data_IF_169540369653
#
_entry.id   IF_169540369653
#
_cell.length_a   1.000
_cell.length_b   1.000
_cell.length_c   1.000
_cell.angle_alpha   90.00
_cell.angle_beta   90.00
_cell.angle_gamma   90.00
#
_symmetry.space_group_name_H-M   'P 1'
#
loop_
_entity.id
_entity.type
_entity.pdbx_description
1 polymer ?
#
# COMPACT_ATOMS: atom_id res chain seq x y z
N UNK A 1 -2.48 3.90 -8.71
CA UNK A 1 -1.43 2.58 -7.25
C UNK A 1 -0.75 1.61 -8.08
N UNK A 2 -0.26 1.09 -9.39
CA UNK A 2 0.22 0.10 -9.38
C UNK A 2 0.22 -1.27 -8.77
N UNK A 3 1.48 -1.75 -8.24
CA UNK A 3 1.55 -2.91 -7.14
C UNK A 3 2.33 -2.34 -5.73
N UNK A 4 1.03 -2.53 -4.81
CA UNK A 4 1.51 -1.87 -3.81
C UNK A 4 1.58 -3.01 -2.64
N UNK A 5 2.29 -2.89 -2.11
CA UNK A 5 2.23 -3.83 -0.59
C UNK A 5 1.78 -3.32 0.48
N UNK A 6 0.77 -3.98 0.65
CA UNK A 6 0.13 -3.31 2.37
C UNK A 6 0.48 -4.41 3.30
N UNK A 7 1.36 -3.96 4.08
CA UNK A 7 1.12 -4.41 5.80
C UNK A 7 0.76 -3.27 6.27
N UNK A 8 0.29 -3.50 7.98
CA UNK A 8 -0.02 -3.22 8.92
C UNK A 8 0.82 -1.76 9.50
N UNK A 9 2.06 -2.76 9.66
CA UNK A 9 3.20 -1.53 10.82
C UNK A 9 4.68 -2.23 10.02
N UNK A 10 5.55 -1.56 10.53
CA UNK A 10 6.91 -1.47 10.21
C UNK A 10 7.44 -2.89 11.19
N UNK A 11 6.91 -2.73 12.11
CA UNK A 11 7.23 -3.73 13.08
C UNK A 11 7.16 -5.25 12.56
N UNK A 12 6.79 -5.50 11.71
CA UNK A 12 6.46 -6.91 10.74
C UNK A 12 7.55 -7.21 10.43
N UNK A 13 8.75 -7.62 10.89
CA UNK A 13 9.73 -7.55 10.07
C UNK A 13 9.84 -8.66 8.96
N UNK A 14 9.22 -9.92 9.12
CA UNK A 14 8.75 -10.76 8.10
C UNK A 14 8.54 -10.86 6.78
N UNK A 15 7.10 -9.34 6.94
CA UNK A 15 6.43 -8.91 5.90
C UNK A 15 7.84 -7.62 5.13
N UNK A 16 8.17 -7.30 5.84
CA UNK A 16 8.79 -6.04 5.58
C UNK A 16 10.23 -6.80 4.51
N UNK A 17 10.37 -8.22 5.27
CA UNK A 17 11.99 -9.05 4.21
C UNK A 17 10.80 -9.43 3.11
N UNK A 18 9.54 -9.53 3.53
CA UNK A 18 9.03 -10.03 2.14
C UNK A 18 8.70 -9.30 0.72
N UNK A 19 8.39 -7.85 1.53
CA UNK A 19 8.25 -6.71 0.69
C UNK A 19 9.37 -6.11 -0.22
N UNK A 20 10.59 -6.60 0.41
CA UNK A 20 11.98 -6.08 -0.16
C UNK A 20 12.41 -7.15 -1.12
N UNK A 21 12.00 -8.82 -0.89
CA UNK A 21 12.20 -9.95 -2.14
C UNK A 21 11.52 -9.77 -3.21
N UNK A 22 10.03 -9.11 -3.00
CA UNK A 22 9.07 -9.25 -4.09
C UNK A 22 9.53 -7.81 -5.12
N UNK A 23 10.27 -6.60 -4.24
CA UNK A 23 10.92 -5.52 -5.07
C UNK A 23 12.10 -6.00 -5.54
N UNK A 24 12.94 -7.27 -4.95
CA UNK A 24 14.05 -7.34 -6.22
C UNK A 24 14.05 -8.01 -7.04
N UNK A 25 12.72 -8.87 -6.93
CA UNK A 25 12.60 -9.42 -8.56
C UNK A 25 11.95 -9.26 -9.75
N UNK A 26 11.27 -7.90 -9.37
CA UNK A 26 11.03 -6.86 -10.71
C UNK A 26 11.59 -5.24 -10.33
N UNK A 27 12.73 -4.86 -10.66
CA UNK A 27 13.31 -3.53 -10.17
C UNK A 27 13.28 -2.73 -11.12
N UNK A 28 12.70 -3.30 -12.63
CA UNK A 28 11.80 -2.47 -13.52
C UNK A 28 10.47 -1.56 -13.18
N UNK A 29 10.10 -2.06 -11.76
CA UNK A 29 8.46 -1.83 -11.94
C UNK A 29 8.44 -1.76 -10.58
N UNK A 30 7.36 -0.05 -10.12
CA UNK A 30 7.34 0.37 -9.01
C UNK A 30 6.77 -0.57 -8.23
N UNK A 31 7.20 -1.09 -7.00
CA UNK A 31 6.98 -1.52 -6.27
C UNK A 31 6.84 -0.72 -4.57
N UNK A 32 5.64 -0.21 -4.26
CA UNK A 32 4.93 0.56 -3.61
C UNK A 32 5.10 0.11 -1.98
N UNK A 33 5.64 0.02 -0.68
CA UNK A 33 4.94 0.05 0.58
C UNK A 33 4.14 0.83 1.30
N UNK A 34 3.10 0.19 1.42
CA UNK A 34 1.61 1.32 2.28
C UNK A 34 1.37 0.56 3.67
N UNK A 35 1.97 1.65 4.41
CA UNK A 35 1.46 0.96 5.60
C UNK A 35 0.54 1.40 6.08
N UNK A 36 -0.32 1.05 6.57
CA UNK A 36 -1.69 1.05 6.93
C UNK A 36 -2.24 1.31 8.32
N UNK A 37 -1.61 0.81 8.97
CA UNK A 37 -2.45 1.06 10.81
C UNK A 37 -1.78 2.19 11.45
N UNK A 38 -3.14 2.81 11.71
CA UNK A 38 -2.11 3.83 12.62
C UNK A 38 -1.56 3.78 14.16
N UNK A 39 -1.14 4.33 14.56
CA UNK A 39 -0.49 3.68 16.59
C UNK A 39 -1.58 3.82 17.21
N UNK A 40 -1.75 2.40 17.85
CA UNK A 40 -3.38 2.46 18.53
C UNK A 40 -4.40 1.54 17.86
N UNK A 41 -5.02 1.77 17.09
CA UNK A 41 -5.60 0.92 16.08
C UNK A 41 -5.42 -0.42 16.53
N UNK A 42 -6.81 -0.51 16.39
CA UNK A 42 -7.02 -2.35 16.04
C UNK A 42 -7.09 -2.40 14.57
N UNK A 43 -6.67 -4.09 14.29
CA UNK A 43 -6.59 -4.46 12.86
C UNK A 43 -8.52 -5.09 12.22
N UNK A 44 -8.75 -4.71 12.18
CA UNK A 44 -9.73 -4.98 11.47
C UNK A 44 -10.07 -5.86 9.25
N UNK A 45 -8.63 -5.70 9.22
CA UNK A 45 -8.27 -6.97 8.22
C UNK A 45 -8.20 -8.07 7.92
N UNK A 46 -8.59 -8.99 7.06
CA UNK A 46 -8.28 -10.61 7.08
C UNK A 46 -6.88 -10.83 7.40
N UNK A 47 -6.30 -10.32 6.93
CA UNK A 47 -4.66 -11.06 7.16
C UNK A 47 -4.46 -10.81 8.47
N UNK A 48 -4.96 -9.96 9.47
CA UNK A 48 -4.22 -9.60 10.93
C UNK A 48 -4.78 -11.10 11.83
N UNK A 49 -5.90 -11.88 11.01
CA UNK A 49 -5.90 -12.92 11.90
C UNK A 49 -4.89 -13.84 11.21
N UNK A 50 -3.72 -13.59 10.95
CA UNK A 50 -2.62 -14.46 10.73
C UNK A 50 -1.96 -13.50 11.58
N UNK A 51 -0.63 -14.86 12.16
CA UNK A 51 0.54 -14.30 12.64
C UNK A 51 1.51 -13.42 12.38
N UNK A 52 1.55 -12.93 11.07
CA UNK A 52 1.90 -12.42 9.75
C UNK A 52 1.45 -12.17 8.44
N UNK A 53 0.85 -11.05 7.97
CA UNK A 53 0.08 -10.92 6.92
C UNK A 53 0.49 -10.11 6.01
N UNK A 54 0.45 -9.94 4.88
CA UNK A 54 0.70 -8.69 3.50
C UNK A 54 -0.47 -8.73 2.64
N UNK A 55 -0.71 -7.75 2.16
CA UNK A 55 -1.82 -7.62 1.70
C UNK A 55 -1.04 -7.25 0.17
N UNK A 56 -1.42 -7.82 -1.02
CA UNK A 56 -0.88 -7.85 -2.20
C UNK A 56 -1.90 -7.14 -3.13
N UNK A 57 -2.04 -5.90 -3.31
CA UNK A 57 -2.76 -4.73 -4.11
C UNK A 57 -2.16 -4.42 -5.44
N UNK A 58 -3.10 -4.86 -6.87
CA UNK A 58 -2.81 -4.98 -7.97
C UNK A 58 -3.83 -3.48 -8.47
N UNK A 59 -3.41 -2.60 -9.10
CA UNK A 59 -4.34 -1.96 -9.78
C UNK A 59 -3.84 -0.83 -10.85
N UNK A 60 -4.52 -0.31 -11.73
CA UNK A 60 -6.04 -0.06 -11.76
C UNK A 60 -7.18 -0.91 -12.38
N UNK A 61 -7.52 -1.58 -11.86
CA UNK A 61 -8.94 -2.74 -12.61
C UNK A 61 -10.41 -2.26 -12.06
N UNK A 62 -11.16 -2.24 -13.69
CA UNK A 62 -12.28 -2.06 -12.87
C UNK A 62 -13.06 -3.17 -12.07
N UNK A 63 -13.46 -2.77 -11.17
CA UNK A 63 -14.46 -3.81 -10.53
C UNK A 63 -15.39 -5.06 -11.50
N UNK A 64 -15.20 -6.25 -11.18
CA UNK A 64 -16.00 -7.09 -12.31
C UNK A 64 -15.53 -7.18 -13.80
N UNK A 65 -14.05 -6.54 -14.06
CA UNK A 65 -13.47 -6.93 -14.79
C UNK A 65 -12.37 -7.82 -15.05
N UNK A 66 -11.73 -8.64 -15.43
CA UNK A 66 -10.61 -9.11 -15.33
C UNK A 66 -9.55 -8.90 -16.51
N UNK A 67 -8.33 -8.28 -16.23
CA UNK A 67 -7.72 -8.15 -16.85
C UNK A 67 -6.26 -9.07 -17.06
N UNK A 68 -5.90 -9.56 -17.97
CA UNK A 68 -4.96 -10.46 -18.37
C UNK A 68 -3.63 -9.94 -17.58
N UNK A 69 -2.88 -8.76 -17.92
CA UNK A 69 -1.81 -8.20 -17.53
C UNK A 69 -1.49 -8.47 -15.98
N UNK A 70 -2.48 -7.95 -15.45
CA UNK A 70 -2.96 -7.91 -14.02
C UNK A 70 -3.02 -9.61 -13.11
N UNK A 71 -3.56 -10.24 -13.65
CA UNK A 71 -3.76 -11.82 -13.39
C UNK A 71 -2.46 -12.03 -13.22
N UNK A 72 -1.86 -12.16 -14.37
CA UNK A 72 -0.26 -12.95 -14.72
C UNK A 72 0.73 -12.21 -13.68
N UNK A 73 0.85 -10.70 -13.74
CA UNK A 73 1.22 -10.50 -12.58
C UNK A 73 0.97 -10.63 -11.05
N UNK A 74 -0.54 -10.76 -11.00
CA UNK A 74 -0.68 -11.31 -9.52
C UNK A 74 -0.42 -12.51 -9.12
N UNK A 75 -0.23 -13.44 -10.49
CA UNK A 75 0.05 -15.05 -10.37
C UNK A 75 2.01 -14.79 -9.97
N UNK A 76 2.51 -13.98 -10.43
CA UNK A 76 4.19 -14.42 -10.47
C UNK A 76 4.56 -13.56 -8.96
N UNK A 77 3.28 -12.66 -8.25
CA UNK A 77 3.91 -12.04 -7.12
C UNK A 77 3.71 -13.28 -5.94
N UNK A 78 2.23 -13.38 -6.43
CA UNK A 78 1.84 -15.07 -5.10
C UNK A 78 3.40 -16.19 -5.07
N UNK A 79 3.80 -16.34 -6.47
CA UNK A 79 4.68 -17.58 -7.00
C UNK A 79 6.06 -17.23 -5.80
N UNK A 80 6.24 -15.56 -6.30
CA UNK A 80 7.97 -15.34 -5.29
C UNK A 80 7.44 -15.33 -3.71
N UNK A 81 6.08 -14.85 -3.92
CA UNK A 81 6.16 -15.15 -2.16
C UNK A 81 5.90 -16.26 -1.55
N UNK A 82 5.54 -17.58 -2.07
CA UNK A 82 5.64 -18.39 -1.51
C UNK A 82 7.51 -19.06 -2.08
N UNK A 83 8.10 -18.56 -3.19
CA UNK A 83 9.80 -18.75 -2.70
C UNK A 83 9.91 -18.45 -2.05
N UNK A 84 10.38 -17.03 -1.18
CA UNK A 84 10.68 -16.38 -0.44
C UNK A 84 10.41 -17.39 1.37
N UNK A 85 9.05 -17.69 1.08
CA UNK A 85 8.77 -18.30 2.34
C UNK A 85 9.66 -19.64 2.61
N UNK A 86 9.58 -20.19 1.40
CA UNK A 86 10.15 -21.53 1.26
C UNK A 86 11.82 -21.24 1.59
N UNK A 87 12.03 -19.92 0.87
CA UNK A 87 13.86 -20.21 1.68
C UNK A 87 13.99 -19.74 2.75
N UNK A 88 13.11 -19.15 3.41
CA UNK A 88 12.94 -18.55 5.05
C UNK A 88 13.36 -19.86 5.68
N UNK A 89 12.47 -21.06 5.13
CA UNK A 89 12.14 -22.20 5.87
C UNK A 89 13.61 -22.86 5.61
N UNK A 90 14.22 -22.80 4.60
CA UNK A 90 15.61 -23.46 4.45
C UNK A 90 17.03 -23.12 5.29
N UNK A 91 16.19 -21.94 5.83
CA UNK A 91 17.67 -21.16 6.78
C UNK A 91 18.18 -20.14 5.97
N UNK A 92 17.76 -20.02 4.92
CA UNK A 92 18.21 -18.56 4.24
C UNK A 92 18.37 -17.66 4.93
N UNK A 93 19.71 -17.00 4.79
CA UNK A 93 19.36 -15.93 5.99
C UNK A 93 19.35 -14.37 4.79
N UNK A 94 18.97 -13.63 5.82
CA UNK A 94 17.97 -12.01 5.45
C UNK A 94 18.55 -11.03 6.41
N UNK A 95 19.65 -10.10 5.61
CA UNK A 95 19.94 -9.78 6.73
C UNK A 95 19.72 -8.10 6.66
N UNK A 96 19.97 -7.26 7.30
CA UNK A 96 19.31 -5.80 7.67
C UNK A 96 19.64 -5.25 6.31
N UNK A 97 18.33 -4.00 6.50
CA UNK A 97 18.63 -3.32 5.09
C UNK A 97 17.59 -2.06 5.52
N UNK A 98 17.94 -0.74 4.69
CA UNK A 98 17.00 0.24 5.19
C UNK A 98 15.65 0.16 3.74
N UNK A 99 14.93 0.43 4.38
CA UNK A 99 13.33 0.27 3.51
C UNK A 99 12.72 1.93 3.64
N UNK A 100 11.95 2.46 2.04
CA UNK A 100 11.18 3.33 2.36
C UNK A 100 9.68 2.59 1.58
N UNK A 101 9.02 3.52 2.82
CA UNK A 101 7.67 2.92 2.32
C UNK A 101 6.72 4.21 2.97
N UNK A 102 5.26 4.24 2.26
CA UNK A 102 4.20 5.20 2.58
C UNK A 102 3.33 4.80 4.07
N UNK A 103 3.19 5.64 4.94
CA UNK A 103 2.74 5.30 6.26
C UNK A 103 1.53 5.97 6.34
N UNK A 104 -0.16 5.48 6.37
CA UNK A 104 -1.33 6.85 6.33
C UNK A 104 -1.14 7.68 7.07
N UNK A 105 -1.62 8.51 7.15
CA UNK A 105 -1.54 9.58 7.83
C UNK A 105 -3.47 10.32 8.23
N UNK A 106 -3.90 9.87 7.15
CA UNK A 106 -5.31 10.79 7.31
C UNK A 106 -6.24 10.35 5.83
N UNK A 107 -7.48 10.73 5.96
CA UNK A 107 -7.96 10.48 4.72
C UNK A 107 -8.86 11.72 4.32
N UNK A 108 -9.00 12.04 2.96
CA UNK A 108 -9.64 12.99 2.82
C UNK A 108 -11.03 12.59 1.81
N UNK A 109 -12.25 13.45 2.18
CA UNK A 109 -13.57 12.93 1.59
C UNK A 109 -13.46 13.68 0.23
N UNK A 110 -14.58 13.35 -0.38
CA UNK A 110 -15.33 13.94 -1.98
C UNK A 110 -15.52 15.29 -1.08
N UNK A 111 -15.71 16.41 -2.07
CA UNK A 111 -16.67 17.78 -2.20
C UNK A 111 -17.86 17.06 -1.87
N UNK A 112 -18.81 17.27 -0.80
CA UNK A 112 -20.08 16.61 -0.91
C UNK A 112 -21.27 18.35 -0.42
N UNK A 113 -22.60 18.04 -1.16
CA UNK A 113 -24.05 19.04 -0.84
C UNK A 113 -24.15 18.57 0.74
N UNK A 114 -24.94 19.66 1.19
CA UNK A 114 -25.57 19.09 2.75
C UNK A 114 -26.44 18.52 2.53
N UNK A 115 -26.91 17.50 1.08
CA UNK A 115 -27.78 16.10 1.04
C UNK A 115 -26.61 14.80 1.25
N UNK A 116 -25.16 15.11 1.35
CA UNK A 116 -24.40 13.89 1.30
C UNK A 116 -23.92 13.77 0.28
N UNK A 117 -24.53 13.97 -1.43
CA UNK A 117 -24.23 13.91 -2.51
C UNK A 117 -22.74 14.25 -2.87
N UNK A 118 -22.44 14.13 -4.08
CA UNK A 118 -21.22 14.68 -4.51
C UNK A 118 -21.36 15.70 -4.85
N UNK A 119 -20.41 16.67 -4.71
CA UNK A 119 -20.31 18.02 -5.62
C UNK A 119 -19.08 18.15 -6.34
N UNK A 120 -18.27 18.09 -6.26
CA UNK A 120 -17.40 17.36 -7.45
C UNK A 120 -16.61 16.10 -7.25
N UNK A 121 -15.93 16.17 -8.45
CA UNK A 121 -14.97 14.91 -8.43
C UNK A 121 -13.41 15.35 -8.18
N UNK A 122 -12.58 14.05 -7.99
CA UNK A 122 -10.88 14.29 -8.47
C UNK A 122 -10.63 14.95 -9.43
N UNK A 123 -9.52 16.21 -9.45
CA UNK A 123 -9.64 16.54 -9.67
C UNK A 123 -8.10 16.04 -10.70
N UNK A 124 -8.92 16.36 -12.54
CA UNK A 124 -7.93 15.87 -13.46
C UNK A 124 -5.84 15.60 -13.47
N UNK A 125 -5.52 16.81 -12.82
CA UNK A 125 -4.10 16.62 -12.22
C UNK A 125 -3.83 15.95 -11.12
N UNK A 126 -4.82 15.10 -10.09
CA UNK A 126 -4.81 14.22 -9.42
C UNK A 126 -4.64 12.88 -9.27
N UNK A 127 -5.70 12.90 -10.35
CA UNK A 127 -6.39 11.84 -11.24
C UNK A 127 -5.10 10.91 -11.72
N UNK A 128 -5.21 9.38 -11.39
CA UNK A 128 -3.92 8.44 -11.21
C UNK A 128 -2.83 8.64 -10.81
N UNK A 129 -2.33 9.90 -9.93
CA UNK A 129 -0.87 10.20 -9.22
C UNK A 129 -1.01 9.91 -7.99
N UNK A 130 -1.40 8.32 -7.85
CA UNK A 130 -0.70 7.72 -6.77
C UNK A 130 0.53 7.81 -6.28
N UNK A 131 0.64 7.58 -5.60
CA UNK A 131 2.43 7.98 -4.94
C UNK A 131 3.71 9.10 -5.03
N UNK A 132 2.59 10.07 -5.94
CA UNK A 132 3.50 11.01 -6.40
C UNK A 132 3.34 12.32 -5.40
N UNK A 133 4.03 12.63 -5.19
CA UNK A 133 3.98 14.31 -4.19
C UNK A 133 3.21 15.07 -4.19
N UNK A 134 1.96 15.18 -3.77
CA UNK A 134 1.37 16.35 -3.27
C UNK A 134 1.42 17.32 -2.42
N UNK A 135 1.61 18.72 -2.91
CA UNK A 135 2.64 20.01 -2.25
C UNK A 135 0.98 20.72 -1.83
N UNK A 136 1.62 21.94 -1.02
CA UNK A 136 0.16 22.87 -1.10
C UNK A 136 -0.36 24.03 -2.03
N UNK A 137 -1.27 24.02 -2.33
CA UNK A 137 -1.95 24.88 -3.19
C UNK A 137 -2.48 23.96 -4.67
N UNK A 138 -1.71 22.46 -4.63
CA UNK A 138 -2.19 21.69 -5.44
C UNK A 138 -3.56 21.33 -5.80
N UNK A 139 -4.21 21.35 -7.23
CA UNK A 139 -5.75 21.50 -7.27
C UNK A 139 -5.96 19.76 -6.99
N UNK A 140 -7.01 19.43 -5.77
CA UNK A 140 -6.99 18.01 -5.54
C UNK A 140 -8.53 17.83 -5.99
N UNK A 141 -9.94 18.26 -6.25
CA UNK A 141 -10.97 18.26 -6.22
C UNK A 141 -11.39 19.28 -7.86
N UNK A 142 -12.22 18.80 -8.59
CA UNK A 142 -13.05 19.97 -9.72
C UNK A 142 -14.50 20.06 -9.01
N UNK A 143 -15.10 20.89 -8.65
CA UNK A 143 -16.38 21.23 -8.02
C UNK A 143 -17.15 21.18 -9.30
N UNK A 144 -18.78 20.38 -9.65
CA UNK A 144 -19.43 20.59 -11.12
C UNK A 144 -19.81 21.75 -11.27
N UNK A 145 -19.67 23.02 -10.31
CA UNK A 145 -19.45 24.47 -11.06
C UNK A 145 -18.43 25.13 -11.59
N UNK A 146 -17.56 23.92 -11.35
CA UNK A 146 -16.15 24.24 -12.45
C UNK A 146 -14.85 25.08 -11.27
N UNK A 147 -14.96 25.09 -10.24
CA UNK A 147 -13.88 25.44 -9.14
C UNK A 147 -13.12 24.67 -8.91
N UNK A 148 -12.23 24.83 -8.75
CA UNK A 148 -11.24 24.01 -8.01
C UNK A 148 -11.29 24.03 -6.54
N UNK A 149 -11.05 23.05 -6.04
CA UNK A 149 -10.38 22.93 -4.58
C UNK A 149 -8.99 22.53 -4.43
N UNK A 150 -8.29 23.16 -3.53
CA UNK A 150 -6.72 23.31 -3.52
C UNK A 150 -6.61 22.36 -2.30
N UNK A 151 -5.16 22.09 -2.56
CA UNK A 151 -4.89 20.70 -1.49
C UNK A 151 -4.27 22.29 -0.09
N UNK A 152 -4.85 22.25 1.14
CA UNK A 152 -4.84 22.57 2.19
C UNK A 152 -3.43 22.04 3.18
N UNK A 153 -2.99 21.42 3.42
CA UNK A 153 -2.15 20.55 4.24
C UNK A 153 -1.19 21.55 3.98
N UNK A 154 -0.44 21.07 5.60
CA UNK A 154 0.76 22.16 5.62
C UNK A 154 2.31 20.98 5.11
N UNK A 155 2.20 20.43 4.88
CA UNK A 155 3.59 19.58 4.16
C UNK A 155 2.82 18.87 3.21
N UNK A 156 3.70 18.08 2.22
CA UNK A 156 3.92 17.60 1.48
C UNK A 156 3.63 16.33 1.80
N UNK A 157 2.50 15.79 0.82
CA UNK A 157 1.66 14.13 1.45
C UNK A 157 1.97 13.53 -0.08
N UNK A 158 1.71 11.79 0.28
CA UNK A 158 1.92 11.58 -1.01
C UNK A 158 0.40 10.50 -0.79
N UNK A 159 -0.58 10.98 -2.08
CA UNK A 159 -1.83 10.27 -2.20
C UNK A 159 -1.47 9.11 -2.85
N UNK A 160 -3.02 8.05 -2.41
CA UNK A 160 -2.92 7.23 -2.60
C UNK A 160 -4.55 6.32 -2.53
N UNK A 161 -5.03 5.43 -3.27
CA UNK A 161 -5.99 4.73 -3.26
C UNK A 161 -7.01 6.16 -3.65
N UNK A 162 -6.22 6.64 -4.67
CA UNK A 162 -6.86 8.05 -5.36
C UNK A 162 -8.23 7.52 -6.49
N UNK A 163 -9.40 8.06 -6.09
CA UNK A 163 -10.78 7.40 -6.87
C UNK A 163 -11.26 5.81 -7.12
N UNK A 164 -10.89 5.28 -5.55
CA UNK A 164 -11.44 4.14 -5.57
C UNK A 164 -12.85 3.84 -5.35
N UNK A 165 -13.60 3.00 -5.94
CA UNK A 165 -14.97 3.02 -6.36
C UNK A 165 -15.54 2.30 -5.00
N UNK A 166 -14.71 1.58 -4.33
CA UNK A 166 -15.21 1.32 -3.10
C UNK A 166 -15.27 1.83 -1.83
N UNK A 167 -14.50 2.90 -1.87
CA UNK A 167 -14.28 4.15 -0.66
C UNK A 167 -14.87 5.30 -1.01
N UNK A 168 -16.13 5.25 -1.73
CA UNK A 168 -17.10 6.49 -2.22
C UNK A 168 -18.38 6.97 -0.76
N UNK A 169 -18.50 5.34 -0.43
CA UNK A 169 -19.55 4.97 0.71
C UNK A 169 -18.94 5.22 2.27
N UNK A 170 -17.34 5.29 1.88
CA UNK A 170 -16.72 5.10 2.93
C UNK A 170 -15.94 6.90 3.37
N UNK A 171 -16.56 7.32 2.95
CA UNK A 171 -16.03 9.23 3.00
C UNK A 171 -14.55 9.27 2.42
N UNK A 172 -14.03 9.03 1.56
CA UNK A 172 -12.59 8.54 1.14
C UNK A 172 -12.46 8.96 -0.30
N UNK A 173 -12.27 9.90 -0.67
CA UNK A 173 -11.85 10.38 -2.11
C UNK A 173 -10.07 9.51 -2.28
N UNK A 174 -9.42 10.11 -1.36
CA UNK A 174 -8.15 9.24 -1.22
C UNK A 174 -7.39 9.24 0.28
N UNK A 175 -6.61 8.50 0.50
CA UNK A 175 -5.65 8.40 1.75
C UNK A 175 -4.51 9.36 1.29
N UNK A 176 -3.96 9.98 2.61
CA UNK A 176 -3.09 10.61 2.81
C UNK A 176 -1.69 9.87 3.40
N UNK A 177 -0.64 9.77 2.82
CA UNK A 177 0.58 9.29 3.55
C UNK A 177 1.60 10.15 3.98
N UNK A 178 2.77 9.99 4.38
CA UNK A 178 4.18 10.60 4.45
C UNK A 178 5.20 9.25 4.12
N UNK A 179 5.96 9.67 3.74
CA UNK A 179 6.96 9.35 2.89
C UNK A 179 8.18 8.86 4.28
N UNK A 180 8.93 7.59 4.27
CA UNK A 180 9.44 7.54 5.53
C UNK A 180 10.93 6.54 4.88
N UNK A 181 11.78 6.63 5.84
CA UNK A 181 12.87 5.81 5.21
C UNK A 181 12.84 5.24 6.87
N UNK A 182 13.27 3.75 7.05
CA UNK A 182 13.59 3.30 8.54
C UNK A 182 14.51 1.60 8.10
N UNK A 183 15.09 1.09 8.96
CA UNK A 183 16.10 0.27 9.16
C UNK A 183 14.70 -0.86 9.70
N UNK A 184 14.90 -2.14 8.20
CA UNK A 184 14.32 -3.22 8.93
C UNK A 184 15.29 -3.84 9.28
N UNK A 185 15.32 -5.18 10.63
CA UNK A 185 16.34 -5.59 11.37
C UNK A 185 16.54 -7.04 10.54
N UNK A 186 17.94 -7.95 10.49
CA UNK A 186 18.07 -9.37 10.12
C UNK A 186 16.42 -10.26 10.61
N UNK A 187 16.59 -11.06 9.46
CA UNK A 187 15.65 -12.33 10.46
C UNK A 187 16.39 -13.43 11.48
N UNK A 188 15.78 -13.50 12.02
CA UNK A 188 16.36 -14.69 13.10
C UNK A 188 16.84 -15.90 12.11
N UNK A 189 17.91 -16.31 12.35
CA UNK A 189 18.20 -17.73 11.81
C UNK A 189 17.55 -18.78 12.42
N UNK A 190 16.34 -19.50 11.60
CA UNK A 190 16.19 -20.90 11.75
C UNK A 190 16.87 -21.85 12.48
N UNK A 191 16.74 -22.21 14.08
CA UNK A 191 17.96 -23.12 14.68
C UNK A 191 17.68 -24.51 13.28
N UNK A 192 18.46 -25.35 13.36
CA UNK A 192 18.06 -26.48 12.54
C UNK A 192 17.16 -27.35 13.53
N UNK A 193 16.45 -27.89 12.20
CA UNK A 193 15.53 -28.94 13.24
C UNK A 193 15.85 -30.26 13.54
N UNK A 194 16.05 -30.63 14.79
CA UNK A 194 16.06 -31.83 15.43
C UNK A 194 16.32 -32.92 14.42
N UNK A 195 17.23 -33.42 13.76
CA UNK A 195 17.11 -34.81 12.94
C UNK A 195 16.01 -35.56 13.94
N UNK A 196 15.40 -36.31 13.25
CA UNK A 196 14.60 -37.56 13.40
C UNK A 196 15.61 -38.43 14.06
N UNK A 197 14.91 -38.98 14.72
CA UNK A 197 15.83 -39.96 16.08
C UNK A 197 15.56 -41.05 15.40
N UNK A 198 16.64 -41.88 15.30
CA UNK A 198 16.31 -43.00 14.48
C UNK A 198 15.63 -44.09 15.22
#
# INVERSE_FOLDING_TARGET
MGTCLIAESAHNVFAMHLCRHLQLQSPELPFQVFLYQLPGEESYSVNSMAKSGLGLELGPQPQGVLRADLLVRMRALVAAALDFIQLFNQGTAFPAFEMEAYRKVSSVDFPRTEARDLAGNVHTQLQDQDFEPLRTGAPIFRMFSGKDVLYEGESTVYPVFINEAAYYEKDIAFLQTEKLMFSVPALPMLAPAPSPAP
#
